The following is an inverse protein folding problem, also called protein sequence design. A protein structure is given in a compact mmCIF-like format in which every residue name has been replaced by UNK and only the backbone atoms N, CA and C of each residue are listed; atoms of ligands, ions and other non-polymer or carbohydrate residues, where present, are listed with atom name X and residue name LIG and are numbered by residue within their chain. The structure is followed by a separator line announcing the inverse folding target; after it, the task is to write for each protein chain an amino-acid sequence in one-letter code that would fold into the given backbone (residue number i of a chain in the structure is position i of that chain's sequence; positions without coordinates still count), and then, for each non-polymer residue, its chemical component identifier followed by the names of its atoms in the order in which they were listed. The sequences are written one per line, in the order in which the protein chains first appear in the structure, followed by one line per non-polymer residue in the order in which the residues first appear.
data_IF_896085026313
#
_entry.id   IF_896085026313
#
_cell.length_a   1.000
_cell.length_b   1.000
_cell.length_c   1.000
_cell.angle_alpha   90.00
_cell.angle_beta   90.00
_cell.angle_gamma   90.00
#
_symmetry.space_group_name_H-M   'P 1'
#
loop_
_entity.id
_entity.type
_entity.pdbx_description
1 polymer ?
#
# COMPACT_ATOMS: atom_id res chain seq x y z
N UNK A 1 23.34 -37.39 51.64
CA UNK A 1 22.65 -36.71 50.48
C UNK A 1 22.40 -36.91 49.05
N UNK A 2 21.40 -37.18 48.62
CA UNK A 2 21.41 -37.34 47.08
C UNK A 2 20.52 -39.06 46.69
N UNK A 3 19.57 -38.32 45.82
CA UNK A 3 19.18 -38.94 44.88
C UNK A 3 17.75 -39.46 44.51
N UNK A 4 16.65 -38.28 43.64
CA UNK A 4 16.08 -39.29 42.35
C UNK A 4 14.54 -39.62 42.70
N UNK A 5 13.86 -39.45 41.67
CA UNK A 5 12.62 -39.98 41.06
C UNK A 5 11.25 -38.87 41.70
N UNK A 6 10.33 -38.65 40.74
CA UNK A 6 9.83 -39.31 39.67
C UNK A 6 8.87 -38.49 38.72
N UNK A 7 9.13 -38.64 37.54
CA UNK A 7 8.44 -37.94 36.57
C UNK A 7 6.86 -38.65 36.33
N UNK A 8 5.46 -37.72 36.65
CA UNK A 8 4.54 -37.72 36.57
C UNK A 8 4.00 -37.11 34.93
N UNK A 9 4.02 -37.80 33.51
CA UNK A 9 2.71 -37.33 32.85
C UNK A 9 1.26 -37.15 33.11
N UNK A 10 1.01 -36.09 32.52
CA UNK A 10 -0.75 -35.96 32.50
C UNK A 10 -0.90 -35.06 30.85
N UNK A 11 -1.70 -36.57 30.14
CA UNK A 11 -1.89 -36.51 29.16
C UNK A 11 -3.51 -35.62 29.43
N UNK A 12 -3.56 -33.96 28.41
CA UNK A 12 -4.74 -33.38 28.01
C UNK A 12 -5.30 -33.92 27.21
N UNK A 13 -6.10 -34.99 27.42
CA UNK A 13 -7.39 -35.65 26.96
C UNK A 13 -8.43 -34.51 26.38
N UNK A 14 -8.77 -34.71 25.17
CA UNK A 14 -10.10 -33.63 24.78
C UNK A 14 -11.20 -34.18 25.02
N UNK A 15 -12.25 -33.66 26.07
CA UNK A 15 -13.96 -33.75 26.10
C UNK A 15 -14.36 -32.37 25.52
N UNK A 16 -15.31 -32.10 24.36
CA UNK A 16 -16.14 -31.77 23.66
C UNK A 16 -17.44 -32.12 24.70
N UNK A 17 -18.15 -31.28 25.12
CA UNK A 17 -19.53 -31.18 25.34
C UNK A 17 -20.39 -29.88 25.15
N UNK A 18 -21.70 -30.31 24.73
CA UNK A 18 -22.46 -29.45 24.32
C UNK A 18 -22.86 -28.50 25.43
N UNK A 19 -23.44 -27.31 25.41
CA UNK A 19 -24.68 -26.70 25.39
C UNK A 19 -25.66 -27.02 26.92
N UNK A 20 -25.04 -25.64 27.77
CA UNK A 20 -26.12 -25.42 28.69
C UNK A 20 -26.34 -24.40 28.67
N UNK A 21 -28.00 -23.57 28.53
CA UNK A 21 -28.17 -22.46 27.94
C UNK A 21 -29.11 -22.73 29.68
N UNK A 22 -28.40 -21.22 30.71
CA UNK A 22 -28.91 -21.46 31.62
C UNK A 22 -29.39 -19.64 31.74
N UNK A 23 -30.74 -19.47 31.84
CA UNK A 23 -31.13 -18.33 32.09
C UNK A 23 -31.19 -17.77 33.35
N UNK A 24 -30.45 -16.69 33.43
CA UNK A 24 -30.74 -15.82 34.53
C UNK A 24 -30.91 -14.06 34.13
N UNK A 25 -32.26 -13.53 34.55
CA UNK A 25 -31.90 -11.83 34.74
C UNK A 25 -31.53 -11.65 35.52
N UNK A 26 -30.50 -10.65 35.53
CA UNK A 26 -29.88 -9.54 36.39
C UNK A 26 -29.61 -8.16 35.84
N UNK A 27 -30.28 -7.21 36.24
CA UNK A 27 -30.47 -5.90 36.05
C UNK A 27 -29.41 -5.33 36.53
N UNK A 28 -28.66 -4.72 35.81
CA UNK A 28 -27.30 -4.14 36.50
C UNK A 28 -26.63 -3.12 35.40
N UNK A 29 -27.21 -1.41 35.21
CA UNK A 29 -26.33 -0.75 34.56
C UNK A 29 -24.91 -0.41 35.64
N UNK A 30 -23.89 -0.78 34.43
CA UNK A 30 -22.87 -0.05 34.79
C UNK A 30 -21.48 0.34 33.25
N UNK A 31 -21.27 1.66 33.16
CA UNK A 31 -20.67 2.05 32.05
C UNK A 31 -19.32 1.27 32.03
N UNK A 32 -18.84 0.18 30.41
CA UNK A 32 -17.76 0.02 30.23
C UNK A 32 -18.10 0.05 29.11
N UNK A 33 -17.17 1.12 28.60
CA UNK A 33 -16.73 1.11 26.90
C UNK A 33 -16.38 0.11 26.23
N UNK A 34 -17.16 -0.78 25.55
CA UNK A 34 -16.83 -1.49 24.91
C UNK A 34 -15.63 -1.12 23.54
N UNK A 35 -14.45 -1.27 24.23
CA UNK A 35 -13.05 -1.14 22.45
C UNK A 35 -13.35 -2.56 22.66
N UNK A 36 -14.02 -2.45 21.54
CA UNK A 36 -14.26 -3.50 20.05
C UNK A 36 -12.87 -2.96 19.62
N UNK A 37 -12.05 -4.39 19.74
CA UNK A 37 -10.97 -4.44 19.15
C UNK A 37 -11.10 -4.99 17.84
N UNK A 38 -12.07 -3.70 17.15
CA UNK A 38 -11.94 -4.29 15.43
C UNK A 38 -10.66 -4.78 14.80
N UNK A 39 -10.15 -6.06 15.12
CA UNK A 39 -8.77 -6.63 14.36
C UNK A 39 -9.51 -6.10 13.03
N UNK A 40 -8.67 -4.97 12.58
CA UNK A 40 -8.72 -4.51 11.27
C UNK A 40 -8.21 -5.60 10.32
N UNK A 41 -9.00 -5.97 9.59
CA UNK A 41 -8.52 -6.59 8.50
C UNK A 41 -7.88 -5.37 7.34
N UNK A 42 -6.50 -5.26 7.64
CA UNK A 42 -4.91 -4.65 6.99
C UNK A 42 -4.88 -5.65 6.10
N UNK A 43 -6.21 -6.04 5.02
CA UNK A 43 -6.10 -6.38 3.73
C UNK A 43 -5.06 -5.67 2.68
N UNK A 44 -4.01 -5.50 2.89
CA UNK A 44 -2.65 -4.98 1.61
C UNK A 44 -3.15 -4.34 0.70
N UNK A 45 -3.92 -3.28 0.32
CA UNK A 45 -4.72 -2.67 -0.69
C UNK A 45 -3.27 -2.58 -1.88
N UNK A 46 -3.50 -3.44 -3.16
CA UNK A 46 -2.64 -3.23 -4.23
C UNK A 46 -3.40 -2.66 -5.41
N UNK A 47 -2.56 -1.72 -5.85
CA UNK A 47 -3.12 -1.66 -7.64
C UNK A 47 -2.02 -2.11 -8.37
N UNK A 48 -2.99 -2.42 -9.55
CA UNK A 48 -1.87 -2.93 -11.10
C UNK A 48 -1.79 -1.67 -11.72
N UNK A 49 -0.12 -1.32 -11.92
CA UNK A 49 0.44 -0.79 -12.61
C UNK A 49 1.09 -1.39 -14.00
N UNK A 50 1.06 -0.54 -14.86
CA UNK A 50 1.39 -0.98 -16.34
C UNK A 50 2.32 0.47 -16.96
N UNK A 51 3.38 -0.09 -17.47
CA UNK A 51 4.56 0.91 -18.57
C UNK A 51 4.31 1.02 -19.82
N UNK A 52 3.65 2.01 -20.36
CA UNK A 52 2.83 1.77 -21.68
C UNK A 52 1.39 1.39 -21.84
N UNK A 53 1.13 0.93 -22.94
CA UNK A 53 -0.09 0.43 -23.21
C UNK A 53 -0.34 -1.40 -23.23
N UNK A 54 0.79 -2.04 -23.60
CA UNK A 54 1.03 -3.10 -23.86
C UNK A 54 1.83 -4.14 -22.51
N UNK A 55 2.86 -2.71 -21.99
CA UNK A 55 3.47 -3.12 -20.68
C UNK A 55 3.02 -4.76 -19.87
N UNK A 56 4.15 -5.08 -19.23
CA UNK A 56 4.01 -6.04 -17.68
C UNK A 56 3.07 -5.31 -16.52
N UNK A 57 2.11 -5.85 -16.20
CA UNK A 57 1.49 -5.72 -14.92
C UNK A 57 2.52 -5.97 -14.16
N UNK A 58 2.70 -4.27 -12.38
CA UNK A 58 3.35 -4.39 -11.36
C UNK A 58 2.29 -4.31 -10.30
N UNK A 59 2.85 -4.70 -9.33
CA UNK A 59 1.55 -5.06 -8.32
C UNK A 59 2.39 -3.04 -7.36
N UNK A 60 1.24 -2.47 -6.95
CA UNK A 60 2.15 -1.19 -6.11
C UNK A 60 1.33 -1.76 -4.90
N UNK A 61 1.85 -1.80 -3.51
CA UNK A 61 1.70 -2.04 -2.38
C UNK A 61 1.35 -0.23 -1.90
N UNK A 62 0.34 -0.63 -1.41
CA UNK A 62 -0.05 0.71 -0.99
C UNK A 62 -0.08 1.02 0.54
N UNK A 63 0.68 1.72 0.76
CA UNK A 63 0.45 2.71 2.62
C UNK A 63 -0.59 2.60 3.18
N UNK A 64 -0.74 2.22 4.48
CA UNK A 64 -2.29 2.46 5.28
C UNK A 64 -2.15 3.87 5.67
N UNK A 65 -2.67 5.18 4.69
CA UNK A 65 -2.96 6.56 5.31
C UNK A 65 -4.14 6.88 4.08
N UNK A 66 -4.39 7.64 4.54
CA UNK A 66 -5.26 8.46 3.34
C UNK A 66 -5.24 9.22 2.54
N UNK A 67 -3.80 9.35 1.60
CA UNK A 67 -4.17 9.95 0.62
C UNK A 67 -3.65 8.45 -0.38
N UNK A 68 -2.67 7.58 0.15
CA UNK A 68 -3.44 6.24 -0.57
C UNK A 68 -4.37 5.86 -0.93
N UNK A 69 -5.67 5.92 0.54
CA UNK A 69 -7.06 5.39 0.18
C UNK A 69 -7.44 5.90 -0.79
N UNK A 70 -7.51 7.79 -0.70
CA UNK A 70 -7.95 8.37 -1.58
C UNK A 70 -7.35 8.07 -3.27
N UNK A 71 -6.43 7.61 -3.59
CA UNK A 71 -5.71 7.43 -4.64
C UNK A 71 -6.39 5.96 -5.01
N UNK A 72 -6.23 4.89 -4.17
CA UNK A 72 -6.62 3.98 -4.62
C UNK A 72 -8.45 3.80 -4.52
N UNK A 73 -9.23 4.47 -4.20
CA UNK A 73 -10.36 4.74 -4.68
C UNK A 73 -10.60 5.51 -5.89
N UNK A 74 -9.91 6.78 -6.10
CA UNK A 74 -10.61 7.18 -7.24
C UNK A 74 -9.93 6.18 -8.44
N UNK A 75 -9.13 5.53 -8.45
CA UNK A 75 -8.52 4.32 -9.16
C UNK A 75 -9.93 3.07 -9.38
N UNK A 76 -10.13 2.95 -8.25
CA UNK A 76 -11.28 1.86 -8.69
C UNK A 76 -12.12 2.68 -9.25
N UNK A 77 -12.61 3.58 -9.59
CA UNK A 77 -13.73 4.01 -9.85
C UNK A 77 -13.52 4.38 -11.46
N UNK A 78 -12.38 4.74 -11.79
CA UNK A 78 -12.10 4.45 -13.18
C UNK A 78 -10.24 4.81 -13.10
N UNK A 79 -10.27 3.77 -14.20
CA UNK A 79 -8.67 3.30 -14.37
C UNK A 79 -7.95 4.75 -14.46
N UNK A 80 -6.97 4.89 -14.34
CA UNK A 80 -5.88 6.15 -14.49
C UNK A 80 -4.76 5.95 -15.69
N UNK A 81 -4.73 7.20 -16.56
CA UNK A 81 -4.09 6.65 -17.95
C UNK A 81 -2.86 8.10 -17.64
N UNK A 82 -2.37 8.67 -17.06
CA UNK A 82 -1.45 9.75 -16.78
C UNK A 82 0.33 9.26 -18.11
N UNK A 83 0.11 10.91 -18.15
CA UNK A 83 1.20 11.36 -18.97
C UNK A 83 2.64 10.99 -18.11
N UNK A 84 3.87 10.55 -18.14
CA UNK A 84 4.95 10.90 -17.79
C UNK A 84 5.82 11.41 -17.91
N UNK A 85 5.96 12.36 -16.77
CA UNK A 85 7.74 13.22 -17.01
C UNK A 85 8.65 12.97 -16.43
N UNK A 86 9.89 13.66 -17.00
CA UNK A 86 11.10 13.22 -16.04
C UNK A 86 11.57 14.84 -15.99
N UNK A 87 12.90 14.99 -15.13
CA UNK A 87 13.40 16.10 -14.97
C UNK A 87 14.09 15.44 -16.41
N UNK A 88 14.96 16.40 -17.26
CA UNK A 88 15.66 16.26 -18.07
C UNK A 88 16.96 15.26 -17.78
N UNK A 89 17.15 15.47 -16.68
CA UNK A 89 18.96 14.91 -16.04
C UNK A 89 18.84 13.72 -14.98
N UNK A 90 17.48 13.06 -14.72
CA UNK A 90 16.97 12.33 -13.54
C UNK A 90 16.81 11.00 -13.85
N UNK A 91 18.10 10.48 -13.68
CA UNK A 91 18.08 8.93 -14.01
C UNK A 91 17.28 8.45 -12.97
N UNK A 92 16.84 8.91 -12.11
CA UNK A 92 16.34 8.17 -11.31
C UNK A 92 14.90 8.13 -10.71
N UNK A 93 14.22 8.93 -10.87
CA UNK A 93 12.64 9.62 -10.72
C UNK A 93 11.75 9.69 -12.02
N UNK A 94 10.31 9.07 -12.17
CA UNK A 94 9.89 10.52 -13.13
C UNK A 94 8.39 10.52 -11.92
N UNK A 95 7.63 11.56 -12.74
CA UNK A 95 6.29 12.10 -12.09
C UNK A 95 5.78 11.80 -13.33
N UNK A 96 4.06 12.01 -12.56
CA UNK A 96 2.63 11.86 -13.17
C UNK A 96 1.74 13.19 -12.70
N UNK A 97 1.07 13.41 -13.16
CA UNK A 97 -0.05 14.59 -12.37
C UNK A 97 -1.07 13.91 -12.68
N UNK A 98 -1.67 14.44 -11.26
CA UNK A 98 -2.97 13.51 -11.16
C UNK A 98 -4.05 14.71 -11.61
N UNK A 99 -5.14 14.63 -12.59
CA UNK A 99 -6.05 15.38 -12.64
C UNK A 99 -6.86 16.03 -11.69
N UNK A 100 -6.99 17.57 -11.81
CA UNK A 100 -7.20 18.32 -10.53
C UNK A 100 -8.59 18.20 -9.85
N UNK A 101 -9.55 17.47 -10.55
CA UNK A 101 -10.50 17.05 -10.15
C UNK A 101 -10.69 16.02 -8.90
N UNK A 102 -9.87 15.57 -8.47
CA UNK A 102 -9.62 14.67 -7.27
C UNK A 102 -9.19 15.24 -6.29
N UNK A 103 -9.24 15.37 -4.99
CA UNK A 103 -9.10 15.60 -4.14
C UNK A 103 -8.02 14.98 -3.14
N UNK A 104 -6.92 14.89 -3.43
CA UNK A 104 -6.03 14.12 -2.59
C UNK A 104 -5.20 14.55 -1.39
N UNK A 105 -5.81 13.96 0.09
CA UNK A 105 -5.32 14.86 0.71
C UNK A 105 -3.47 14.41 1.14
N UNK A 106 -3.21 15.72 1.57
CA UNK A 106 -1.86 15.65 2.09
C UNK A 106 -1.32 15.68 2.97
N UNK A 107 -0.39 14.51 3.35
CA UNK A 107 -0.29 13.92 4.78
C UNK A 107 1.63 13.57 4.93
N UNK A 108 2.10 14.85 3.83
CA UNK A 108 3.32 14.86 3.33
C UNK A 108 4.34 15.09 5.12
N UNK A 109 5.54 14.48 5.06
CA UNK A 109 6.32 14.65 6.02
C UNK A 109 8.00 14.93 5.01
N UNK A 110 8.37 15.89 6.14
CA UNK A 110 10.23 15.57 5.35
C UNK A 110 10.98 14.33 4.88
N UNK A 111 10.90 13.91 3.65
CA UNK A 111 11.57 12.72 3.23
C UNK A 111 13.16 12.96 3.00
N UNK A 112 14.35 11.98 3.43
CA UNK A 112 15.60 12.40 3.36
C UNK A 112 16.12 11.38 2.33
N UNK A 113 15.25 10.36 2.03
CA UNK A 113 16.06 9.32 1.33
C UNK A 113 14.59 8.54 0.52
N UNK A 114 14.96 8.20 -0.87
CA UNK A 114 13.61 7.37 -1.42
C UNK A 114 14.52 6.05 -1.84
N UNK A 115 13.81 5.20 -1.99
CA UNK A 115 14.31 3.61 -2.33
C UNK A 115 13.64 3.16 -4.06
N UNK A 116 14.83 2.40 -4.51
CA UNK A 116 13.85 1.91 -5.40
C UNK A 116 12.81 1.42 -5.30
N UNK A 117 11.59 1.42 -6.37
CA UNK A 117 10.23 0.45 -5.66
C UNK A 117 9.51 2.36 -5.11
N UNK A 118 10.08 3.43 -4.49
CA UNK A 118 9.09 4.07 -3.57
C UNK A 118 8.15 4.89 -4.40
N UNK A 119 7.05 5.28 -3.82
CA UNK A 119 5.71 5.84 -4.96
C UNK A 119 5.67 7.05 -3.36
N UNK A 120 5.57 7.90 -4.05
CA UNK A 120 5.11 9.53 -3.28
C UNK A 120 4.01 9.97 -3.67
N UNK A 121 3.25 10.78 -2.64
CA UNK A 121 2.59 11.79 -3.21
C UNK A 121 3.37 13.56 -2.72
N UNK A 122 2.83 14.49 -3.90
CA UNK A 122 3.69 15.62 -4.07
C UNK A 122 2.27 16.56 -4.30
N UNK A 123 1.96 17.27 -2.91
CA UNK A 123 1.00 18.23 -3.06
C UNK A 123 1.37 19.57 -4.26
N UNK A 124 0.01 19.61 -5.06
CA UNK A 124 -0.99 19.56 -5.11
C UNK A 124 -1.79 18.87 -5.73
N UNK A 125 -0.83 17.82 -6.49
CA UNK A 125 -1.42 16.73 -7.06
C UNK A 125 -0.82 16.11 -8.18
N UNK A 126 0.57 15.57 -7.47
CA UNK A 126 1.42 14.83 -8.25
C UNK A 126 2.06 13.22 -7.52
N UNK A 127 2.40 12.29 -8.55
CA UNK A 127 2.58 11.18 -8.09
C UNK A 127 3.81 10.94 -8.52
N UNK A 128 5.15 10.26 -7.71
CA UNK A 128 6.61 10.47 -7.98
C UNK A 128 6.75 9.02 -7.72
N UNK A 129 7.31 8.58 -8.65
CA UNK A 129 8.32 7.02 -8.61
C UNK A 129 9.29 7.62 -8.29
N UNK A 130 10.01 6.72 -7.78
CA UNK A 130 12.24 6.54 -7.51
C UNK A 130 11.62 5.16 -7.67
N UNK A 131 12.81 5.38 -8.73
CA UNK A 131 13.13 3.37 -9.55
C UNK A 131 14.69 3.31 -9.53
N UNK A 132 15.26 4.11 -8.77
CA UNK A 132 16.67 3.79 -8.14
C UNK A 132 16.68 4.94 -6.46
N UNK A 133 17.80 4.46 -5.83
CA UNK A 133 18.07 5.06 -4.41
C UNK A 133 18.11 6.51 -4.74
N UNK A 134 17.78 7.28 -3.87
CA UNK A 134 18.34 8.61 -3.95
C UNK A 134 18.23 9.40 -2.72
N UNK A 135 19.32 10.70 -2.43
CA UNK A 135 19.12 11.35 -1.60
C UNK A 135 17.91 12.19 -1.62
N UNK A 136 17.10 12.69 -0.81
CA UNK A 136 16.40 14.21 -1.36
C UNK A 136 16.10 14.73 0.16
N UNK A 137 15.31 15.96 -0.10
CA UNK A 137 15.19 16.98 1.14
C UNK A 137 13.81 17.35 0.64
N UNK A 138 12.62 16.72 0.30
CA UNK A 138 11.39 16.49 0.03
C UNK A 138 10.01 16.41 1.09
N UNK A 139 8.96 17.51 0.96
CA UNK A 139 7.94 17.48 1.89
C UNK A 139 7.16 16.21 0.87
N UNK A 140 6.80 14.93 1.29
CA UNK A 140 6.19 14.08 0.64
C UNK A 140 4.77 13.16 1.61
N UNK A 141 4.45 12.68 0.96
CA UNK A 141 3.45 11.35 1.63
C UNK A 141 4.01 10.43 0.79
N UNK A 142 4.33 9.27 1.64
CA UNK A 142 4.37 7.77 0.98
C UNK A 142 3.18 7.03 0.59
N UNK A 143 2.85 6.77 -0.20
CA UNK A 143 1.61 6.13 -0.93
C UNK A 143 1.94 4.57 -0.88
N UNK A 144 3.28 4.21 -1.65
CA UNK A 144 3.31 2.56 -1.81
C UNK A 144 4.78 2.44 -1.70
N UNK A 145 4.91 0.98 -2.35
CA UNK A 145 5.99 0.82 -2.67
C UNK A 145 6.00 -0.66 -4.06
N UNK A 146 6.69 -0.39 -4.92
CA UNK A 146 7.04 -1.46 -6.05
C UNK A 146 7.90 -2.51 -5.06
N UNK A 147 8.07 -3.74 -5.50
CA UNK A 147 9.06 -5.10 -5.91
C UNK A 147 10.07 -4.24 -6.53
N UNK A 148 11.39 -3.69 -6.73
CA UNK A 148 12.01 -3.04 -7.47
C UNK A 148 13.11 -4.26 -8.07
N UNK A 149 12.04 -5.10 -8.92
CA UNK A 149 13.50 -5.94 -9.67
C UNK A 149 13.61 -5.10 -10.74
N UNK A 150 14.54 -6.15 -11.47
CA UNK A 150 15.58 -5.14 -12.35
C UNK A 150 14.65 -5.41 -14.01
N UNK A 151 13.62 -6.13 -14.27
CA UNK A 151 12.35 -6.34 -14.49
C UNK A 151 11.35 -4.82 -14.49
N UNK A 152 11.43 -4.56 -13.25
CA UNK A 152 10.37 -3.71 -12.57
C UNK A 152 11.31 -2.41 -13.72
N UNK A 153 12.81 -2.24 -12.91
CA UNK A 153 13.52 -1.13 -13.85
C UNK A 153 13.37 -0.76 -15.17
N UNK A 154 13.20 -2.08 -15.56
CA UNK A 154 14.12 -2.00 -17.12
C UNK A 154 12.57 -1.32 -18.07
N UNK A 155 11.26 -2.10 -17.28
CA UNK A 155 9.93 -1.30 -17.50
C UNK A 155 9.78 0.01 -17.91
N UNK A 156 10.49 0.60 -16.45
CA UNK A 156 10.21 1.97 -16.55
C UNK A 156 11.13 2.70 -16.98
N UNK A 157 12.58 2.36 -17.62
CA UNK A 157 13.31 3.15 -18.06
C UNK A 157 13.16 2.87 -19.88
N UNK A 158 12.43 1.64 -20.22
CA UNK A 158 12.06 1.22 -21.48
C UNK A 158 11.30 1.24 -21.98
N UNK A 159 10.28 2.34 -21.07
CA UNK A 159 8.61 2.33 -21.30
C UNK A 159 8.36 2.90 -22.91
N UNK A 160 7.82 2.41 -23.67
CA UNK A 160 7.52 2.77 -25.13
C UNK A 160 6.78 4.08 -25.17
N UNK A 161 7.16 4.79 -26.08
CA UNK A 161 6.25 6.00 -26.87
C UNK A 161 5.77 5.28 -27.34
N UNK A 162 4.54 6.36 -27.31
CA UNK A 162 3.01 6.18 -27.81
C UNK A 162 2.91 6.73 -29.63
N UNK A 163 2.50 5.90 -30.34
CA UNK A 163 2.81 7.23 -31.78
C UNK A 163 1.42 8.13 -31.88
N UNK A 164 2.08 9.05 -32.07
CA UNK A 164 1.04 10.61 -31.82
C UNK A 164 0.66 11.08 -30.64
N UNK A 165 1.79 10.10 -29.61
CA UNK A 165 1.99 11.43 -28.45
C UNK A 165 2.84 11.71 -27.92
N UNK A 166 3.34 12.97 -27.20
CA UNK A 166 4.74 13.39 -26.76
C UNK A 166 4.97 13.14 -26.00
N UNK A 167 4.41 12.14 -25.01
CA UNK A 167 5.05 11.69 -23.85
C UNK A 167 4.24 10.25 -23.56
N UNK A 168 5.39 9.25 -22.54
CA UNK A 168 5.24 7.75 -22.52
C UNK A 168 4.08 7.95 -21.19
N UNK A 169 3.59 6.83 -21.35
CA UNK A 169 2.10 6.44 -20.79
C UNK A 169 2.51 5.62 -18.96
N UNK A 170 1.33 5.62 -18.08
CA UNK A 170 0.88 4.99 -16.98
C UNK A 170 -0.43 4.82 -17.03
N UNK A 171 -0.65 3.38 -17.01
CA UNK A 171 -2.12 2.88 -16.84
C UNK A 171 -1.89 2.18 -15.89
N UNK A 172 -3.29 2.83 -14.32
CA UNK A 172 -2.84 2.36 -13.21
C UNK A 172 -4.48 2.15 -12.54
N UNK A 173 -4.74 0.92 -12.41
CA UNK A 173 -5.89 0.51 -12.22
C UNK A 173 -5.96 -0.43 -10.88
N UNK A 174 -7.48 -0.87 -10.25
CA UNK A 174 -7.47 -1.91 -9.17
C UNK A 174 -7.30 -3.08 -9.65
N UNK A 175 -6.53 -3.42 -8.02
CA UNK A 175 -6.63 -4.98 -8.58
C UNK A 175 -7.97 -5.71 -8.29
N UNK A 176 -8.61 -6.41 -9.33
CA UNK A 176 -9.55 -7.00 -9.14
C UNK A 176 -9.67 -8.49 -8.25
#
# INVERSE_FOLDING_TARGET
MGKKLSILFIIVLSVLICSFVFSQQGNFNNDRTTEANTAGNNSEKILNVQFGTGGKTFSLKLESNSTAAAIARYVGISRWQLPIYNYDESDVMQYYDIPRRYEIPDNSVRVLQAKAGDVFYSNPNRIILYYHDAKISQNYTKIGTFDATEEFISAVENNPVLPGWGNKLVIIKSAN
#
